data_IF_852379673029
#
_entry.id   IF_852379673029
#
_cell.length_a   1.000
_cell.length_b   1.000
_cell.length_c   1.000
_cell.angle_alpha   90.00
_cell.angle_beta   90.00
_cell.angle_gamma   90.00
#
_symmetry.space_group_name_H-M   'P 1'
#
loop_
_entity.id
_entity.type
_entity.pdbx_description
1 polymer ?
#
# COMPACT_ATOMS: atom_id res chain seq x y z
N UNK A 1 23.34 26.93 -57.61
CA UNK A 1 23.17 25.81 -57.91
C UNK A 1 24.42 24.99 -56.90
N UNK A 2 23.90 25.10 -55.31
CA UNK A 2 25.07 24.65 -54.30
C UNK A 2 23.85 23.58 -53.86
N UNK A 3 23.27 22.24 -53.52
CA UNK A 3 22.79 21.22 -53.42
C UNK A 3 23.86 20.73 -52.06
N UNK A 4 23.83 21.33 -50.90
CA UNK A 4 24.46 20.17 -50.23
C UNK A 4 23.93 20.59 -48.78
N UNK A 5 23.25 19.98 -48.29
CA UNK A 5 23.48 19.16 -46.35
C UNK A 5 22.33 19.12 -45.89
N UNK A 6 21.37 17.95 -46.31
CA UNK A 6 20.68 17.37 -45.81
C UNK A 6 21.35 16.54 -43.96
N UNK A 7 21.34 17.48 -43.34
CA UNK A 7 21.80 16.79 -42.03
C UNK A 7 20.91 15.62 -41.35
N UNK A 8 20.93 14.32 -41.45
CA UNK A 8 20.56 13.29 -40.75
C UNK A 8 20.82 13.70 -39.15
N UNK A 9 19.75 13.78 -38.53
CA UNK A 9 20.26 13.56 -36.92
C UNK A 9 21.05 11.88 -36.63
N UNK A 10 21.92 12.40 -36.15
CA UNK A 10 22.54 10.87 -35.65
C UNK A 10 21.84 10.21 -34.46
N UNK A 11 21.48 8.52 -35.14
CA UNK A 11 21.05 7.74 -34.24
C UNK A 11 21.44 7.15 -33.14
N UNK A 12 22.25 7.98 -32.51
CA UNK A 12 22.97 7.56 -31.43
C UNK A 12 22.39 8.42 -29.60
N UNK A 13 21.53 8.83 -29.96
CA UNK A 13 20.97 10.08 -28.65
C UNK A 13 19.65 9.55 -28.26
N UNK A 14 19.23 7.89 -28.25
CA UNK A 14 18.00 7.33 -28.02
C UNK A 14 18.31 6.16 -26.85
N UNK A 15 19.11 6.06 -25.92
CA UNK A 15 19.74 5.13 -25.19
C UNK A 15 20.00 5.65 -23.67
N UNK A 16 19.95 6.66 -22.97
CA UNK A 16 19.70 7.03 -21.50
C UNK A 16 19.11 7.76 -21.22
N UNK A 17 17.88 7.81 -20.56
CA UNK A 17 17.16 8.64 -19.58
C UNK A 17 18.51 9.52 -18.62
N UNK A 18 18.84 10.33 -18.90
CA UNK A 18 19.37 11.20 -18.14
C UNK A 18 19.21 11.43 -16.44
N UNK A 19 18.71 10.57 -15.57
CA UNK A 19 18.68 11.16 -14.49
C UNK A 19 18.61 12.49 -14.05
N UNK A 20 18.43 13.57 -14.52
CA UNK A 20 18.88 14.80 -13.53
C UNK A 20 18.36 14.71 -12.33
N UNK A 21 18.71 14.62 -11.66
CA UNK A 21 18.52 14.26 -10.18
C UNK A 21 18.34 15.97 -9.51
N UNK A 22 18.30 16.87 -10.77
CA UNK A 22 18.11 18.34 -10.03
C UNK A 22 16.72 18.59 -10.76
N UNK A 23 15.92 17.78 -11.73
CA UNK A 23 14.93 18.20 -12.29
C UNK A 23 13.78 18.10 -11.49
N UNK A 24 12.56 18.80 -11.36
CA UNK A 24 11.33 19.57 -10.43
C UNK A 24 11.16 17.86 -10.65
N UNK A 25 10.52 17.70 -11.94
CA UNK A 25 9.41 16.64 -12.39
C UNK A 25 10.33 15.41 -11.42
N UNK A 26 11.94 15.12 -11.54
CA UNK A 26 12.39 14.14 -10.75
C UNK A 26 11.90 14.29 -9.72
N UNK A 27 12.40 15.72 -9.23
CA UNK A 27 12.46 15.40 -7.33
C UNK A 27 10.62 15.13 -6.94
N UNK A 28 9.84 15.52 -7.86
CA UNK A 28 8.50 15.00 -7.09
C UNK A 28 7.65 13.42 -7.72
N UNK A 29 8.65 13.00 -8.41
CA UNK A 29 8.17 11.67 -9.03
C UNK A 29 8.96 11.07 -7.58
N UNK A 30 10.08 11.24 -7.21
CA UNK A 30 11.03 10.33 -6.32
C UNK A 30 10.06 10.45 -4.65
N UNK A 31 10.03 11.98 -4.76
CA UNK A 31 9.66 12.27 -3.06
C UNK A 31 7.71 11.58 -2.95
N UNK A 32 7.07 11.26 -4.34
CA UNK A 32 5.85 10.45 -4.37
C UNK A 32 6.57 9.42 -4.12
N UNK A 33 6.96 8.70 -4.89
CA UNK A 33 7.54 7.48 -4.52
C UNK A 33 7.86 6.67 -3.25
N UNK A 34 8.94 7.80 -2.64
CA UNK A 34 9.04 7.40 -1.08
C UNK A 34 8.33 7.59 -0.48
N UNK A 35 7.30 8.60 -0.56
CA UNK A 35 5.90 8.49 0.47
C UNK A 35 4.73 7.49 0.24
N UNK A 36 4.72 6.72 -1.20
CA UNK A 36 3.94 5.42 -1.07
C UNK A 36 4.53 4.94 -0.19
N UNK A 37 5.98 4.85 -0.39
CA UNK A 37 6.88 3.47 -0.04
C UNK A 37 6.80 3.52 1.56
N UNK A 38 6.61 5.40 2.26
CA UNK A 38 6.78 4.97 3.29
C UNK A 38 5.46 4.91 4.12
N UNK A 39 3.94 5.16 3.33
CA UNK A 39 2.50 4.27 3.50
C UNK A 39 2.36 3.42 3.48
N UNK A 40 3.65 2.27 2.49
CA UNK A 40 3.04 0.87 2.81
C UNK A 40 3.77 0.77 3.72
N UNK A 41 5.41 0.97 4.15
CA UNK A 41 6.03 0.83 5.33
C UNK A 41 5.26 0.76 6.98
N UNK A 42 4.67 1.76 6.75
CA UNK A 42 4.08 2.28 8.46
C UNK A 42 2.91 2.13 8.30
N UNK A 43 1.98 1.59 7.63
CA UNK A 43 0.65 0.89 6.92
C UNK A 43 1.11 -1.00 7.41
N UNK A 44 1.45 -1.62 7.52
CA UNK A 44 1.94 -2.61 7.31
C UNK A 44 2.89 -2.70 8.84
N UNK A 45 3.64 -2.17 9.34
CA UNK A 45 4.43 -2.14 10.59
C UNK A 45 4.15 -1.47 11.68
N UNK A 46 3.34 -0.73 11.47
CA UNK A 46 3.24 0.26 12.85
C UNK A 46 1.27 0.17 13.14
N UNK A 47 1.17 -0.35 12.71
CA UNK A 47 -0.57 -0.37 13.13
C UNK A 47 -1.27 1.17 12.81
N UNK A 48 -0.57 1.52 11.84
CA UNK A 48 -0.75 3.23 11.78
C UNK A 48 -2.12 3.01 10.35
N UNK A 49 -2.21 1.70 10.05
CA UNK A 49 -3.20 1.33 8.76
C UNK A 49 -4.21 1.20 9.18
N UNK A 50 -4.74 1.02 10.67
CA UNK A 50 -6.21 1.03 10.99
C UNK A 50 -6.77 2.56 11.00
N UNK A 51 -5.85 3.46 10.86
CA UNK A 51 -6.63 5.02 10.60
C UNK A 51 -6.48 4.98 9.52
N UNK A 52 -5.32 5.22 8.39
CA UNK A 52 -5.20 5.20 7.07
C UNK A 52 -5.69 4.46 6.10
N UNK A 53 -6.43 3.81 5.50
CA UNK A 53 -6.36 3.37 4.22
C UNK A 53 -5.59 3.40 3.38
N UNK A 54 -4.07 2.79 3.69
CA UNK A 54 -3.29 2.56 3.04
C UNK A 54 -3.45 1.51 1.46
N UNK A 55 -4.36 0.93 1.46
CA UNK A 55 -4.28 -0.28 0.30
C UNK A 55 -4.89 0.73 -1.37
N UNK A 56 -5.96 1.77 -0.60
CA UNK A 56 -6.08 2.82 -1.28
C UNK A 56 -5.01 3.71 -2.10
N UNK A 57 -3.85 3.91 -1.49
CA UNK A 57 -2.69 4.45 -1.82
C UNK A 57 -1.72 3.38 -2.82
N UNK A 58 -1.82 2.07 -2.23
CA UNK A 58 -1.38 1.43 -3.56
C UNK A 58 -1.73 1.01 -5.15
N UNK A 59 -3.42 1.35 -4.92
CA UNK A 59 -4.13 0.98 -5.96
C UNK A 59 -4.03 2.39 -6.99
N UNK A 60 -3.81 3.93 -6.00
CA UNK A 60 -3.84 5.11 -6.60
C UNK A 60 -2.86 4.81 -7.41
N UNK A 61 -1.19 4.95 -6.56
CA UNK A 61 0.34 5.09 -7.03
C UNK A 61 0.75 3.60 -8.30
N UNK A 62 -0.30 2.42 -8.13
CA UNK A 62 -1.02 1.91 -9.73
C UNK A 62 -1.09 2.91 -10.78
N UNK A 63 -2.20 3.54 -10.60
CA UNK A 63 -2.87 4.46 -11.81
C UNK A 63 -1.97 5.53 -12.15
N UNK A 64 -1.15 6.24 -10.66
CA UNK A 64 -0.24 7.36 -10.89
C UNK A 64 1.18 6.71 -11.92
N UNK A 65 0.98 5.50 -11.73
CA UNK A 65 2.10 4.88 -12.91
C UNK A 65 1.97 4.47 -14.15
N UNK A 66 0.89 4.25 -14.54
CA UNK A 66 -0.01 3.82 -15.93
C UNK A 66 0.16 5.37 -16.99
N UNK A 67 -0.29 5.17 -17.79
CA UNK A 67 -0.83 6.06 -18.85
C UNK A 67 -1.49 7.34 -18.43
N UNK A 68 -2.42 6.55 -17.98
CA UNK A 68 -3.17 8.11 -16.77
C UNK A 68 -2.25 8.65 -16.16
N UNK A 69 -1.19 8.08 -15.19
CA UNK A 69 -0.46 9.09 -14.63
C UNK A 69 0.57 9.89 -15.05
N UNK A 70 0.51 9.64 -16.47
CA UNK A 70 1.28 10.68 -17.59
C UNK A 70 0.16 11.47 -17.83
N UNK A 71 -0.74 11.99 -17.81
CA UNK A 71 -2.07 12.68 -18.83
C UNK A 71 -2.11 13.32 -17.23
N UNK A 72 -1.89 13.56 -15.63
CA UNK A 72 -2.47 14.18 -14.79
C UNK A 72 -1.33 14.49 -14.11
N UNK A 73 0.51 13.62 -13.91
CA UNK A 73 1.41 14.01 -13.85
C UNK A 73 2.28 14.77 -14.64
N UNK A 74 2.37 14.61 -15.54
CA UNK A 74 3.12 15.18 -16.97
C UNK A 74 4.16 14.07 -16.67
N UNK A 75 5.58 14.35 -16.84
CA UNK A 75 7.24 14.05 -16.59
C UNK A 75 7.47 13.91 -15.06
N UNK A 76 6.38 14.15 -14.02
CA UNK A 76 6.51 13.90 -12.60
C UNK A 76 5.94 12.34 -11.97
N UNK A 77 5.12 12.15 -12.73
CA UNK A 77 4.32 10.59 -13.14
C UNK A 77 5.67 9.52 -11.93
N UNK A 78 4.62 8.45 -11.52
CA UNK A 78 5.73 7.05 -10.40
C UNK A 78 6.33 6.58 -11.98
N UNK A 79 7.25 6.20 -11.42
CA UNK A 79 8.19 4.97 -11.94
C UNK A 79 7.72 3.70 -11.87
N UNK A 80 6.27 3.25 -12.95
CA UNK A 80 5.82 1.32 -12.84
C UNK A 80 7.16 0.42 -12.35
N UNK A 81 8.42 0.63 -12.97
CA UNK A 81 9.51 -0.55 -12.69
C UNK A 81 9.52 -0.16 -11.24
N UNK A 82 10.22 0.40 -10.49
CA UNK A 82 10.51 1.20 -9.02
C UNK A 82 9.59 1.01 -8.21
N UNK A 83 7.85 1.34 -8.68
CA UNK A 83 7.05 0.83 -7.93
C UNK A 83 6.77 -0.45 -7.86
N UNK A 84 6.70 -1.42 -8.50
CA UNK A 84 6.73 -2.72 -8.67
C UNK A 84 7.92 -3.90 -7.88
N UNK A 85 8.97 -3.05 -8.21
CA UNK A 85 10.15 -3.84 -6.93
C UNK A 85 10.29 -3.05 -5.62
N UNK A 86 10.41 -2.01 -5.09
CA UNK A 86 10.53 -1.25 -3.83
C UNK A 86 9.32 -1.00 -3.02
N UNK A 87 7.87 -1.35 -3.56
CA UNK A 87 6.50 -1.22 -3.03
C UNK A 87 6.52 -2.69 -2.33
N UNK A 88 6.85 -4.23 -2.97
CA UNK A 88 6.74 -5.53 -1.85
C UNK A 88 8.02 -5.18 -0.94
N UNK A 89 9.20 -4.67 -1.58
CA UNK A 89 10.26 -4.54 -0.23
C UNK A 89 9.76 -3.74 0.96
N UNK A 90 9.24 -2.71 0.62
CA UNK A 90 8.34 -1.87 1.85
C UNK A 90 7.39 -2.07 2.80
N UNK A 91 6.74 -3.35 1.58
CA UNK A 91 5.60 -4.36 2.38
C UNK A 91 5.93 -5.10 4.27
N UNK A 92 7.26 -5.77 2.98
CA UNK A 92 8.00 -7.03 4.06
C UNK A 92 8.43 -6.40 4.62
N UNK A 93 9.45 -5.07 4.67
CA UNK A 93 10.42 -4.63 6.01
C UNK A 93 9.35 -3.95 6.96
N UNK A 94 7.92 -3.50 6.48
CA UNK A 94 7.06 -2.92 7.71
C UNK A 94 6.32 -4.40 8.26
N UNK A 95 5.99 -5.73 7.63
CA UNK A 95 5.35 -6.59 8.01
C UNK A 95 6.56 -7.45 9.11
N UNK A 96 8.00 -7.16 9.24
CA UNK A 96 8.42 -7.17 9.98
C UNK A 96 8.90 -7.16 11.32
N UNK A 97 9.24 -5.58 10.87
CA UNK A 97 8.76 -4.75 12.11
C UNK A 97 7.36 -4.94 13.33
N UNK A 98 6.16 -4.70 12.15
CA UNK A 98 5.30 -5.08 13.20
C UNK A 98 5.23 -6.67 14.10
N UNK A 99 5.71 -7.58 13.60
CA UNK A 99 5.88 -8.66 14.32
C UNK A 99 6.91 -8.51 15.00
N UNK A 100 8.06 -8.02 15.17
CA UNK A 100 8.82 -7.38 16.35
C UNK A 100 8.30 -6.97 17.19
N UNK A 101 7.79 -6.03 17.30
CA UNK A 101 7.01 -5.13 18.04
C UNK A 101 5.98 -5.82 18.88
N UNK A 102 5.13 -6.64 17.91
CA UNK A 102 4.81 -7.37 18.17
C UNK A 102 5.22 -8.51 19.70
N UNK A 103 6.23 -9.21 19.39
CA UNK A 103 6.94 -10.22 19.80
C UNK A 103 7.26 -8.70 20.89
N UNK A 104 7.85 -7.91 20.97
CA UNK A 104 8.93 -7.24 22.51
C UNK A 104 7.48 -6.59 23.01
N UNK A 105 6.50 -6.27 22.37
CA UNK A 105 5.65 -5.77 23.45
C UNK A 105 4.00 -6.40 24.12
N UNK A 106 3.92 -7.16 23.28
CA UNK A 106 3.09 -8.91 23.64
C UNK A 106 1.85 -7.95 23.84
N UNK A 107 1.02 -9.08 24.54
CA UNK A 107 -0.36 -9.01 24.81
C UNK A 107 -0.99 -7.19 25.67
N UNK A 108 0.28 -7.04 26.53
CA UNK A 108 0.36 -5.77 26.92
C UNK A 108 0.14 -4.46 26.67
N UNK A 109 0.73 -4.53 25.46
CA UNK A 109 0.27 -3.44 24.61
C UNK A 109 -1.26 -3.13 24.30
N UNK A 110 -2.10 -4.56 23.89
CA UNK A 110 -3.48 -4.25 23.56
C UNK A 110 -4.61 -4.65 24.79
N UNK A 111 -3.82 -4.40 25.86
CA UNK A 111 -4.80 -4.65 27.22
C UNK A 111 -5.24 -3.43 27.99
N UNK A 112 -4.35 -1.94 27.12
CA UNK A 112 -4.55 -0.81 27.65
C UNK A 112 -5.94 0.09 27.24
N UNK A 113 -6.09 0.07 28.51
CA UNK A 113 -8.11 0.33 28.40
C UNK A 113 -8.43 1.69 27.69
N UNK A 114 -7.59 2.48 27.23
CA UNK A 114 -7.78 3.83 26.58
C UNK A 114 -7.66 3.69 24.75
N UNK A 115 -7.27 2.79 24.25
CA UNK A 115 -6.77 2.28 22.79
C UNK A 115 -7.85 1.87 21.64
N UNK A 116 -8.58 3.53 21.29
CA UNK A 116 -9.65 2.83 20.58
C UNK A 116 -9.43 2.23 19.12
N UNK A 117 -8.50 1.93 18.89
CA UNK A 117 -7.94 0.86 17.78
C UNK A 117 -7.64 0.16 18.10
N UNK A 118 -7.06 0.09 18.86
CA UNK A 118 -6.62 -1.52 19.87
C UNK A 118 -7.19 -2.29 20.84
N UNK A 119 -7.95 -3.40 20.22
CA UNK A 119 -8.81 -4.15 21.36
C UNK A 119 -8.34 -5.16 20.91
N UNK A 120 -8.45 -6.05 22.56
CA UNK A 120 -7.94 -7.25 23.04
C UNK A 120 -8.76 -8.58 21.88
N UNK A 121 -10.10 -7.72 21.55
CA UNK A 121 -10.95 -8.68 20.65
C UNK A 121 -10.04 -8.53 19.27
N UNK A 122 -9.95 -8.05 18.37
CA UNK A 122 -9.23 -7.86 17.32
C UNK A 122 -7.95 -8.72 17.64
N UNK A 123 -7.06 -9.05 18.49
CA UNK A 123 -5.89 -9.87 18.61
C UNK A 123 -6.49 -10.91 18.54
N UNK A 124 -7.47 -11.36 19.59
CA UNK A 124 -8.58 -12.46 20.05
C UNK A 124 -9.01 -13.34 18.47
N UNK A 125 -9.69 -12.17 17.87
CA UNK A 125 -10.26 -12.88 16.41
C UNK A 125 -9.32 -13.29 15.18
N UNK A 126 -8.09 -12.51 15.23
CA UNK A 126 -6.65 -12.80 14.73
C UNK A 126 -6.13 -13.86 14.89
N UNK A 127 -6.36 -14.41 15.97
CA UNK A 127 -5.44 -15.26 16.94
C UNK A 127 -6.32 -16.82 16.40
N UNK A 128 -7.64 -16.69 16.45
CA UNK A 128 -8.59 -17.49 15.85
C UNK A 128 -8.81 -18.00 14.51
N UNK A 129 -8.20 -16.87 13.47
CA UNK A 129 -7.91 -16.63 12.13
C UNK A 129 -6.55 -17.74 12.09
N UNK A 130 -5.45 -17.07 12.76
CA UNK A 130 -4.47 -18.18 12.35
C UNK A 130 -4.73 -19.41 13.06
N UNK A 131 -5.23 -20.35 14.07
CA UNK A 131 -5.32 -21.23 14.22
C UNK A 131 -6.48 -21.86 13.14
N UNK A 132 -7.62 -21.15 13.11
CA UNK A 132 -8.37 -21.67 11.94
C UNK A 132 -7.79 -22.19 10.44
N UNK A 133 -7.13 -21.32 9.88
CA UNK A 133 -6.42 -20.69 8.68
C UNK A 133 -5.50 -21.77 8.31
N UNK A 134 -4.34 -21.92 9.67
CA UNK A 134 -2.87 -21.93 9.36
C UNK A 134 -2.08 -20.40 9.13
N UNK A 135 -1.01 -20.42 9.73
CA UNK A 135 -0.48 -19.44 9.51
C UNK A 135 -0.09 -18.87 8.50
N UNK A 136 0.45 -19.80 7.34
CA UNK A 136 0.76 -19.91 6.14
C UNK A 136 -0.21 -19.23 4.87
N UNK A 137 -2.11 -19.76 5.23
CA UNK A 137 -2.88 -18.96 4.75
C UNK A 137 -3.04 -17.59 5.02
N UNK A 138 -3.16 -17.91 6.56
CA UNK A 138 -3.66 -16.49 7.24
C UNK A 138 -2.78 -15.44 6.72
N UNK A 139 -1.64 -16.11 6.42
CA UNK A 139 -0.33 -14.13 6.57
C UNK A 139 -0.47 -13.85 4.27
N UNK A 140 -0.79 -14.71 3.70
CA UNK A 140 -1.22 -14.36 2.64
C UNK A 140 -2.75 -13.72 2.29
N UNK A 141 -3.43 -14.44 3.01
CA UNK A 141 -4.92 -13.93 2.35
C UNK A 141 -5.24 -12.82 3.36
N UNK A 142 -5.10 -12.91 4.36
CA UNK A 142 -5.48 -11.77 5.45
C UNK A 142 -4.97 -10.47 4.74
N UNK A 143 -3.92 -10.04 4.06
CA UNK A 143 -3.64 -9.13 3.33
C UNK A 143 -4.63 -8.77 2.65
N UNK A 144 -5.62 -9.32 2.15
CA UNK A 144 -6.46 -9.19 1.62
C UNK A 144 -8.01 -7.99 1.72
N UNK A 145 -7.43 -8.83 3.49
CA UNK A 145 -8.69 -8.37 4.08
C UNK A 145 -8.24 -7.01 4.79
N UNK A 146 -9.09 -5.77 4.40
CA UNK A 146 -8.34 -4.98 5.49
C UNK A 146 -8.04 -4.65 6.67
N UNK A 147 -8.58 -4.97 7.38
CA UNK A 147 -8.42 -4.95 9.58
C UNK A 147 -6.97 -5.76 9.31
N UNK A 148 -7.37 -7.27 8.76
CA UNK A 148 -6.59 -8.31 8.90
C UNK A 148 -5.34 -8.17 8.87
N UNK A 149 -4.76 -7.42 7.42
CA UNK A 149 -3.77 -7.03 6.94
C UNK A 149 -2.60 -6.24 7.79
N UNK A 150 -3.00 -5.52 9.07
CA UNK A 150 -2.48 -4.27 9.28
C UNK A 150 -2.40 -5.26 10.89
N UNK A 151 -3.07 -6.45 11.57
CA UNK A 151 -3.13 -6.99 12.84
C UNK A 151 -2.10 -8.06 13.11
N UNK A 152 -2.37 -8.82 11.58
CA UNK A 152 -2.17 -10.33 11.61
C UNK A 152 -0.11 -10.02 11.44
N UNK A 153 0.58 -9.14 11.26
CA UNK A 153 1.90 -9.16 11.79
C UNK A 153 2.27 -9.04 12.92
N UNK A 154 1.74 -8.27 13.87
CA UNK A 154 2.15 -7.72 15.32
C UNK A 154 1.29 -9.06 16.00
N UNK A 155 0.48 -9.71 15.66
CA UNK A 155 -0.33 -10.83 16.49
C UNK A 155 0.33 -12.11 16.01
N UNK A 156 1.02 -12.42 14.76
CA UNK A 156 1.95 -13.49 14.79
C UNK A 156 3.23 -13.04 15.55
N UNK A 157 3.90 -12.05 15.77
CA UNK A 157 4.75 -11.27 16.93
C UNK A 157 3.92 -12.33 18.77
N UNK A 158 2.94 -11.34 18.49
CA UNK A 158 2.49 -11.85 20.00
C UNK A 158 2.13 -13.29 20.02
N UNK A 159 1.94 -14.08 19.94
CA UNK A 159 1.28 -15.70 19.76
C UNK A 159 3.24 -16.49 19.31
N UNK A 160 4.48 -15.68 19.26
CA UNK A 160 5.48 -15.98 18.86
C UNK A 160 5.52 -17.07 17.97
N UNK A 161 4.75 -16.74 17.28
CA UNK A 161 5.38 -17.73 15.45
C UNK A 161 6.52 -17.96 15.08
N UNK A 162 7.20 -18.95 14.99
CA UNK A 162 8.58 -19.26 14.13
C UNK A 162 8.92 -17.82 13.40
N UNK A 163 10.28 -17.75 13.51
CA UNK A 163 10.58 -16.15 12.74
C UNK A 163 10.45 -16.93 11.33
N UNK A 164 11.18 -17.62 11.43
CA UNK A 164 11.26 -18.10 9.88
C UNK A 164 10.16 -18.97 9.19
N UNK A 165 9.08 -19.08 9.49
CA UNK A 165 7.52 -19.52 9.21
C UNK A 165 6.99 -17.99 8.72
N UNK A 166 6.97 -17.04 9.90
CA UNK A 166 6.83 -15.55 9.02
C UNK A 166 7.02 -15.27 8.28
N UNK A 167 8.46 -14.42 8.31
CA UNK A 167 9.14 -14.17 7.52
C UNK A 167 9.12 -14.34 5.72
N UNK A 168 9.19 -15.96 5.74
CA UNK A 168 9.10 -16.20 4.51
C UNK A 168 7.48 -15.96 3.59
N UNK A 169 6.49 -16.28 4.63
CA UNK A 169 5.04 -15.81 4.21
C UNK A 169 4.55 -14.72 4.07
N UNK A 170 5.42 -13.80 4.95
CA UNK A 170 5.51 -12.73 5.06
C UNK A 170 5.41 -12.02 3.53
N UNK A 171 7.02 -12.31 3.41
CA UNK A 171 7.38 -12.22 2.10
C UNK A 171 6.79 -12.42 0.66
N UNK A 172 6.01 -13.77 1.13
CA UNK A 172 5.07 -14.09 -0.34
C UNK A 172 3.88 -13.83 -0.46
N UNK A 173 3.07 -13.18 0.73
CA UNK A 173 1.80 -12.73 1.07
C UNK A 173 2.16 -10.98 0.61
N UNK A 174 3.45 -10.67 1.09
CA UNK A 174 3.29 -9.07 0.65
C UNK A 174 3.93 -8.74 -0.88
N UNK A 175 4.65 -9.88 -1.63
CA UNK A 175 4.79 -9.75 -2.95
C UNK A 175 3.28 -9.93 -3.72
N UNK A 176 2.20 -10.90 -3.53
CA UNK A 176 1.23 -11.17 -3.82
C UNK A 176 0.56 -9.99 -4.16
N UNK A 177 0.39 -9.36 -2.65
CA UNK A 177 -0.45 -8.19 -2.36
C UNK A 177 -0.50 -7.04 -2.89
N UNK A 178 1.20 -6.23 -2.89
CA UNK A 178 1.41 -5.73 -3.56
C UNK A 178 1.10 -5.35 -5.21
N UNK A 179 1.64 -6.26 -5.82
CA UNK A 179 1.69 -7.06 -7.33
C UNK A 179 -0.04 -6.91 -7.88
N UNK A 180 -0.62 -7.54 -7.13
CA UNK A 180 -2.09 -7.71 -7.53
C UNK A 180 -2.26 -6.20 -7.45
N UNK A 181 -2.25 -5.06 -6.38
CA UNK A 181 -2.70 -4.20 -6.05
C UNK A 181 -2.24 -2.82 -6.76
N UNK A 182 -1.33 -2.95 -7.30
CA UNK A 182 -0.75 -1.83 -8.09
C UNK A 182 -0.83 -2.51 -9.76
N UNK A 183 -0.87 -3.55 -9.55
CA UNK A 183 -1.53 -4.40 -11.11
C UNK A 183 -2.63 -4.04 -11.43
N UNK A 184 -3.77 -3.95 -10.79
CA UNK A 184 -5.00 -3.54 -10.97
C UNK A 184 -5.52 -1.81 -11.03
N UNK A 185 -4.72 -0.86 -10.39
CA UNK A 185 -4.68 -0.32 -10.62
C UNK A 185 -3.77 0.33 -11.82
N UNK A 186 -2.95 0.36 -12.63
CA UNK A 186 -2.09 0.00 -13.42
C UNK A 186 -2.86 0.23 -14.79
N UNK A 187 -3.51 -1.45 -14.68
CA UNK A 187 -4.07 -1.55 -15.38
C UNK A 187 -5.58 -0.80 -15.83
N UNK A 188 -6.15 -0.68 -14.72
CA UNK A 188 -7.23 0.23 -14.79
C UNK A 188 -7.08 1.71 -15.37
N UNK A 189 -5.60 2.37 -14.90
CA UNK A 189 -5.46 3.55 -15.77
C UNK A 189 -5.00 3.75 -16.96
N UNK A 190 -4.29 2.73 -17.47
CA UNK A 190 -4.31 2.10 -18.92
C UNK A 190 -5.85 2.48 -19.94
N UNK A 191 -6.35 1.32 -19.13
CA UNK A 191 -7.79 1.45 -19.65
C UNK A 191 -8.68 3.05 -19.59
N UNK A 192 -8.70 3.47 -18.55
CA UNK A 192 -8.89 5.10 -18.63
C UNK A 192 -8.36 5.92 -19.33
N UNK A 193 -7.63 6.03 -19.91
CA UNK A 193 -6.40 6.87 -20.79
C UNK A 193 -7.29 7.61 -21.60
N UNK A 194 -7.17 8.50 -21.97
CA UNK A 194 -8.07 9.60 -22.77
C UNK A 194 -9.50 9.86 -22.27
N UNK A 195 -9.85 9.57 -20.83
CA UNK A 195 -11.02 9.93 -20.56
C UNK A 195 -10.88 10.06 -18.96
N UNK A 196 -9.97 10.43 -18.79
CA UNK A 196 -9.61 11.02 -17.35
C UNK A 196 -11.12 11.88 -16.43
N UNK A 197 -11.48 12.26 -17.10
CA UNK A 197 -12.15 13.49 -16.70
C UNK A 197 -13.55 12.80 -16.10
N UNK A 198 -14.05 11.84 -17.21
CA UNK A 198 -15.23 11.51 -16.68
C UNK A 198 -14.87 10.14 -15.99
N UNK A 199 -14.03 9.51 -15.79
CA UNK A 199 -14.27 8.07 -15.05
C UNK A 199 -13.22 8.24 -13.64
N UNK A 200 -12.25 9.13 -13.54
CA UNK A 200 -11.15 9.25 -12.96
C UNK A 200 -11.94 9.53 -11.22
N UNK A 201 -12.57 10.60 -11.55
CA UNK A 201 -12.80 11.44 -10.20
C UNK A 201 -14.67 10.51 -9.84
N UNK A 202 -15.27 9.55 -10.71
CA UNK A 202 -15.87 8.85 -9.83
C UNK A 202 -15.57 7.93 -9.35
N UNK A 203 -14.32 7.18 -9.34
CA UNK A 203 -13.45 6.10 -9.38
C UNK A 203 -12.62 6.30 -7.78
N UNK A 204 -12.27 7.74 -7.49
CA UNK A 204 -11.40 8.04 -6.84
C UNK A 204 -12.66 8.61 -5.66
N UNK A 205 -13.57 8.85 -6.00
CA UNK A 205 -14.58 9.13 -5.60
C UNK A 205 -15.49 8.35 -4.44
N UNK A 206 -15.67 6.93 -5.07
CA UNK A 206 -15.98 5.32 -4.96
C UNK A 206 -14.99 4.77 -4.18
N UNK A 207 -13.84 4.83 -4.30
CA UNK A 207 -12.56 4.11 -3.22
C UNK A 207 -12.77 5.05 -2.10
N UNK A 208 -12.51 5.93 -2.23
CA UNK A 208 -12.93 6.80 -0.54
C UNK A 208 -14.04 6.82 0.07
N UNK A 209 -15.33 6.50 -0.91
CA UNK A 209 -16.49 6.45 0.09
C UNK A 209 -16.27 4.93 0.65
N UNK A 210 -15.80 3.94 -0.03
CA UNK A 210 -15.68 2.82 0.73
C UNK A 210 -15.04 2.52 1.23
N UNK A 211 -13.64 3.32 1.41
CA UNK A 211 -13.05 3.50 2.64
C UNK A 211 -13.46 4.11 4.14
N UNK A 212 -14.22 5.07 3.97
CA UNK A 212 -14.77 6.16 5.10
C UNK A 212 -16.07 5.15 5.62
N UNK A 213 -16.58 3.80 4.88
CA UNK A 213 -17.41 3.54 5.54
C UNK A 213 -17.16 2.80 7.25
N UNK A 214 -15.89 1.89 7.05
CA UNK A 214 -15.86 1.32 8.29
C UNK A 214 -15.61 2.40 9.37
N UNK A 215 -15.18 3.68 9.03
CA UNK A 215 -14.98 4.72 9.82
C UNK A 215 -16.01 5.27 10.48
N UNK A 216 -16.99 5.42 9.60
CA UNK A 216 -18.32 6.14 9.55
C UNK A 216 -19.15 4.96 10.31
N UNK A 217 -19.02 3.65 9.99
CA UNK A 217 -19.89 2.66 11.00
C UNK A 217 -19.00 2.70 12.47
N UNK A 218 -17.77 2.97 12.89
CA UNK A 218 -17.44 3.10 14.07
C UNK A 218 -17.87 4.07 14.98
N UNK A 219 -17.71 4.83 14.43
CA UNK A 219 -18.54 6.69 14.79
C UNK A 219 -20.32 6.40 15.20
N UNK A 220 -20.49 5.56 14.33
CA UNK A 220 -22.29 5.84 14.54
C UNK A 220 -22.21 4.70 16.35
N UNK A 221 -21.68 3.73 15.69
CA UNK A 221 -21.45 2.03 17.15
C UNK A 221 -21.37 2.81 18.50
N UNK A 222 -20.33 3.79 18.54
CA UNK A 222 -20.24 5.17 20.06
C UNK A 222 -20.95 5.72 20.50
N UNK A 223 -21.90 6.30 19.22
CA UNK A 223 -23.19 7.22 19.50
C UNK A 223 -23.98 6.76 19.86
N UNK A 224 -24.40 5.25 19.57
CA UNK A 224 -25.15 4.49 19.70
C UNK A 224 -24.84 3.93 21.50
N UNK A 225 -24.16 3.70 21.80
CA UNK A 225 -23.63 2.97 23.04
C UNK A 225 -23.79 3.98 24.06
N UNK A 226 -23.31 5.43 23.86
CA UNK A 226 -23.09 6.41 24.58
C UNK A 226 -24.93 7.04 24.85
N UNK A 227 -25.87 6.92 24.27
CA UNK A 227 -27.00 7.23 24.34
C UNK A 227 -28.13 6.18 25.36
N UNK A 228 -27.63 4.75 25.91
CA UNK A 228 -28.13 4.20 26.28
C UNK A 228 -27.53 3.88 27.81
N UNK A 229 -26.02 4.91 28.08
CA UNK A 229 -25.79 4.89 29.39
C UNK A 229 -26.11 6.02 29.94
#
# INVERSE_FOLDING_TARGET
MDKSRLIYPSKTDTLTPKMNLLDANSIVSTLGLIGVLGIIFMETGLLIGLVFPGGEVVFLAGIAASGTGTQILGEAKLSAPLLFTLAPVAAIAGGEVGYWFGKKYGRKFFERPNTRFFNLKMVETTEKWLIRYGPRKALVFGRFIPFARTLINPVCGVVNLERKLFSTWNAIGAIIWTQVAIGIGYLLGDLIEGSVNKYLYPIIGIIVLISLVPLVNSIYKERKQKRKL
#
